data_IF_831006435604
#
_entry.id   IF_831006435604
#
_cell.length_a   1.000
_cell.length_b   1.000
_cell.length_c   1.000
_cell.angle_alpha   90.00
_cell.angle_beta   90.00
_cell.angle_gamma   90.00
#
_symmetry.space_group_name_H-M   'P 1'
#
loop_
_entity.id
_entity.type
_entity.pdbx_description
1 polymer ?
#
# COMPACT_ATOMS: atom_id res chain seq x y z
N UNK A 1 27.77 -22.64 7.53
CA UNK A 1 28.13 -21.52 6.38
C UNK A 1 27.95 -22.03 4.58
N UNK A 2 28.61 -23.16 4.37
CA UNK A 2 28.36 -23.68 2.76
C UNK A 2 26.94 -24.41 2.64
N UNK A 3 26.22 -24.63 3.85
CA UNK A 3 24.80 -25.21 3.08
C UNK A 3 23.74 -24.18 2.52
N UNK A 4 24.06 -23.29 3.73
CA UNK A 4 23.06 -21.81 3.26
C UNK A 4 23.19 -21.34 1.96
N UNK A 5 24.35 -21.22 1.65
CA UNK A 5 25.01 -20.53 0.46
C UNK A 5 24.51 -21.37 -0.72
N UNK A 6 24.78 -22.75 -0.76
CA UNK A 6 24.55 -23.77 -1.56
C UNK A 6 23.05 -23.51 -1.84
N UNK A 7 21.55 -23.47 -0.72
CA UNK A 7 20.16 -23.10 -0.90
C UNK A 7 19.89 -21.54 -1.15
N UNK A 8 20.24 -20.79 -1.00
CA UNK A 8 20.33 -19.54 -1.05
C UNK A 8 20.64 -19.23 -2.71
N UNK A 9 21.74 -20.28 -3.41
CA UNK A 9 22.16 -20.16 -4.90
C UNK A 9 20.85 -20.62 -5.36
N UNK A 10 20.17 -22.19 -5.03
CA UNK A 10 19.05 -22.46 -5.79
C UNK A 10 17.70 -22.16 -5.66
N UNK A 11 17.73 -21.36 -4.67
CA UNK A 11 16.67 -20.91 -4.03
C UNK A 11 15.32 -20.27 -5.40
N UNK A 12 14.49 -21.16 -5.53
CA UNK A 12 13.64 -20.37 -7.14
C UNK A 12 12.62 -19.05 -5.88
N UNK A 13 12.59 -18.36 -6.42
CA UNK A 13 11.71 -16.76 -6.46
C UNK A 13 10.44 -17.00 -7.22
N UNK A 14 9.17 -17.07 -6.88
CA UNK A 14 7.97 -16.45 -7.60
C UNK A 14 7.41 -15.15 -7.16
N UNK A 15 7.42 -14.66 -8.39
CA UNK A 15 7.41 -13.25 -8.14
C UNK A 15 6.19 -13.23 -7.95
N UNK A 16 5.53 -13.51 -9.35
CA UNK A 16 3.84 -13.46 -9.31
C UNK A 16 2.96 -14.11 -7.92
N UNK A 17 3.76 -14.89 -7.58
CA UNK A 17 3.17 -15.12 -5.88
C UNK A 17 3.12 -14.29 -4.91
N UNK A 18 4.23 -13.44 -5.11
CA UNK A 18 4.72 -12.86 -4.39
C UNK A 18 3.49 -11.32 -4.36
N UNK A 19 3.31 -11.12 -5.15
CA UNK A 19 2.21 -10.27 -5.43
C UNK A 19 1.01 -10.63 -5.77
N UNK A 20 0.35 -11.49 -5.86
CA UNK A 20 -1.10 -11.90 -5.46
C UNK A 20 -1.00 -11.71 -4.31
N UNK A 21 0.26 -12.19 -2.92
CA UNK A 21 -0.04 -12.39 -1.98
C UNK A 21 -0.63 -10.56 -1.20
N UNK A 22 0.80 -9.80 -1.73
CA UNK A 22 0.03 -8.37 -2.11
C UNK A 22 -0.94 -7.93 -2.15
N UNK A 23 -1.70 -8.70 -2.96
CA UNK A 23 -3.01 -8.36 -3.83
C UNK A 23 -4.11 -8.40 -2.82
N UNK A 24 -3.97 -10.02 -2.28
CA UNK A 24 -4.89 -10.66 -1.00
C UNK A 24 -5.43 -9.79 -0.03
N UNK A 25 -4.91 -8.68 0.40
CA UNK A 25 -5.05 -7.41 1.12
C UNK A 25 -6.54 -6.46 0.72
N UNK A 26 -6.34 -6.81 -0.99
CA UNK A 26 -7.43 -6.31 -1.16
C UNK A 26 -6.70 -4.66 -1.51
N UNK A 27 -5.74 -4.11 -1.55
CA UNK A 27 -5.25 -2.85 -1.41
C UNK A 27 -4.91 -2.33 0.18
N UNK A 28 -5.40 -2.90 1.08
CA UNK A 28 -5.28 -2.22 2.37
C UNK A 28 -3.49 -1.66 2.93
N UNK A 29 -2.86 -2.35 2.15
CA UNK A 29 -1.25 -2.04 2.25
C UNK A 29 -0.83 -0.61 1.87
N UNK A 30 -2.13 -0.05 1.29
CA UNK A 30 -2.08 1.72 0.87
C UNK A 30 -2.63 2.62 1.50
N UNK A 31 -3.54 1.88 2.91
CA UNK A 31 -4.47 2.89 3.77
C UNK A 31 -3.16 4.02 4.54
N UNK A 32 -2.14 3.55 5.11
CA UNK A 32 -1.24 4.85 5.72
C UNK A 32 -0.95 5.88 4.67
N UNK A 33 -0.92 5.55 3.12
CA UNK A 33 -0.70 6.62 2.07
C UNK A 33 -1.94 7.11 2.47
N UNK A 34 -3.44 6.81 2.19
CA UNK A 34 -4.19 7.85 2.57
C UNK A 34 -4.63 8.34 3.17
N UNK A 35 -4.58 7.91 4.63
CA UNK A 35 -4.47 8.62 5.94
C UNK A 35 -3.44 9.94 5.81
N UNK A 36 -2.27 9.73 5.49
CA UNK A 36 -1.28 10.56 5.01
C UNK A 36 -1.77 11.86 4.41
N UNK A 37 -2.06 11.47 2.72
CA UNK A 37 -2.42 11.80 2.43
C UNK A 37 -4.00 13.20 2.44
N UNK A 38 -4.86 12.57 3.86
CA UNK A 38 -5.75 13.34 4.20
C UNK A 38 -5.43 14.24 4.95
N UNK A 39 -4.46 13.68 5.95
CA UNK A 39 -3.62 14.78 6.67
C UNK A 39 -3.35 16.13 5.86
N UNK A 40 -2.43 15.57 5.00
CA UNK A 40 -1.89 16.81 4.02
C UNK A 40 -2.99 17.82 3.27
N UNK A 41 -4.55 17.40 2.83
CA UNK A 41 -5.32 17.61 2.92
C UNK A 41 -6.19 18.77 3.98
N UNK A 42 -5.19 18.74 5.24
CA UNK A 42 -5.80 19.35 6.28
C UNK A 42 -6.77 18.82 6.84
N UNK A 43 -6.95 16.90 7.02
CA UNK A 43 -7.85 16.82 8.22
C UNK A 43 -6.89 16.19 9.43
N UNK A 44 -7.40 16.30 10.18
CA UNK A 44 -6.93 16.12 11.58
C UNK A 44 -6.23 14.31 11.70
N UNK A 45 -5.33 14.38 12.25
CA UNK A 45 -4.86 12.63 12.37
C UNK A 45 -5.47 11.63 12.94
N UNK A 46 -6.73 12.28 13.94
CA UNK A 46 -7.48 11.28 14.67
C UNK A 46 -8.62 11.08 13.19
N UNK A 47 -8.70 12.02 12.94
CA UNK A 47 -10.47 11.85 12.01
C UNK A 47 -9.78 11.28 10.90
N UNK A 48 -8.48 11.55 9.94
CA UNK A 48 -8.09 10.46 9.19
C UNK A 48 -7.72 9.04 9.22
N UNK A 49 -7.60 8.84 10.41
CA UNK A 49 -7.10 7.51 11.33
C UNK A 49 -8.69 6.73 11.39
N UNK A 50 -9.87 7.45 11.81
CA UNK A 50 -11.24 6.87 12.11
C UNK A 50 -11.73 6.37 10.58
N UNK A 51 -11.83 7.58 9.06
CA UNK A 51 -11.91 6.85 8.19
C UNK A 51 -11.66 5.64 7.56
N UNK A 52 -10.19 6.44 7.21
CA UNK A 52 -9.53 5.33 7.07
C UNK A 52 -9.53 3.79 7.69
N UNK A 53 -9.50 3.87 8.72
CA UNK A 53 -9.83 2.60 9.27
C UNK A 53 -11.15 1.71 8.98
N UNK A 54 -12.38 3.04 9.36
CA UNK A 54 -13.42 2.42 8.97
C UNK A 54 -13.53 1.32 7.46
N UNK A 55 -13.16 2.26 6.19
CA UNK A 55 -12.87 2.15 5.27
C UNK A 55 -12.14 0.79 4.81
N UNK A 56 -11.68 0.76 5.80
CA UNK A 56 -10.19 -0.44 5.52
C UNK A 56 -10.94 -1.66 5.90
N UNK A 57 -12.00 -1.75 7.02
CA UNK A 57 -13.03 -2.96 7.52
C UNK A 57 -13.39 -3.34 7.01
N UNK A 58 -14.71 -2.07 5.92
CA UNK A 58 -15.25 -2.67 5.13
C UNK A 58 -14.61 -3.33 3.95
N UNK A 59 -13.97 -3.22 3.55
CA UNK A 59 -12.91 -3.64 2.23
C UNK A 59 -12.74 -5.09 2.59
N UNK A 60 -11.98 -5.36 3.65
CA UNK A 60 -11.53 -6.21 4.22
C UNK A 60 -12.56 -7.65 4.76
N UNK A 61 -13.75 -7.40 5.05
CA UNK A 61 -15.10 -7.85 5.08
C UNK A 61 -16.01 -8.20 4.05
N UNK A 62 -16.14 -7.61 3.27
CA UNK A 62 -16.12 -7.20 2.44
C UNK A 62 -15.48 -8.27 1.24
N UNK A 63 -14.21 -8.41 0.89
CA UNK A 63 -13.88 -8.83 0.22
C UNK A 63 -13.72 -8.24 -1.22
N UNK A 64 -13.80 -6.79 -1.21
CA UNK A 64 -13.64 -6.04 -2.23
C UNK A 64 -12.56 -4.93 -2.28
N UNK A 65 -12.29 -4.39 -3.22
CA UNK A 65 -11.01 -3.28 -3.95
C UNK A 65 -11.46 -1.88 -2.25
N UNK A 66 -10.04 -1.98 -1.73
CA UNK A 66 -10.45 -1.13 -0.88
C UNK A 66 -10.35 0.71 -1.42
N UNK A 67 -9.74 0.63 -2.58
CA UNK A 67 -10.03 1.42 -3.33
C UNK A 67 -11.66 2.23 -3.26
N UNK A 68 -12.77 1.41 -3.58
CA UNK A 68 -13.81 1.48 -4.42
C UNK A 68 -14.79 1.78 -2.99
N UNK A 69 -14.40 1.74 -1.86
CA UNK A 69 -14.87 2.20 -0.69
C UNK A 69 -14.43 3.23 -0.33
N UNK A 70 -13.31 4.20 -0.59
CA UNK A 70 -12.81 4.99 -0.34
C UNK A 70 -13.61 6.47 -1.67
N UNK A 71 -13.59 5.46 -2.45
CA UNK A 71 -14.44 6.43 -3.88
C UNK A 71 -15.59 6.26 -3.38
N UNK A 72 -16.64 5.99 -2.76
CA UNK A 72 -17.51 5.91 -2.05
C UNK A 72 -17.88 7.02 -0.70
N UNK A 73 -16.77 7.12 0.09
CA UNK A 73 -17.02 7.94 1.19
C UNK A 73 -16.95 9.40 1.20
N UNK A 74 -18.21 10.25 0.83
CA UNK A 74 -17.75 11.91 1.32
C UNK A 74 -17.22 12.44 1.89
N UNK A 75 -16.43 11.64 3.24
CA UNK A 75 -15.74 12.38 3.68
C UNK A 75 -13.99 12.79 2.97
N UNK A 76 -13.85 11.33 2.33
CA UNK A 76 -12.85 11.08 1.66
C UNK A 76 -12.92 12.16 0.43
N UNK A 77 -13.86 12.01 -0.08
CA UNK A 77 -13.97 12.86 -1.25
C UNK A 77 -14.30 13.89 -1.04
N UNK A 78 -14.66 14.90 -0.05
CA UNK A 78 -14.51 16.11 -0.24
C UNK A 78 -13.20 16.76 0.27
N UNK A 79 -12.19 16.08 0.59
CA UNK A 79 -10.44 16.29 0.41
C UNK A 79 -9.81 15.56 -0.67
N UNK A 80 -10.15 14.27 -1.34
CA UNK A 80 -9.17 13.88 -2.63
C UNK A 80 -10.05 13.56 -3.68
N UNK A 81 -9.89 14.02 -4.91
CA UNK A 81 -10.42 13.90 -5.90
C UNK A 81 -10.48 11.94 -6.70
N UNK A 82 -10.99 11.88 -7.29
CA UNK A 82 -10.81 10.40 -7.59
C UNK A 82 -9.19 9.80 -8.36
N UNK A 83 -8.75 11.16 -9.24
CA UNK A 83 -7.27 10.27 -9.37
C UNK A 83 -6.62 10.69 -8.36
N UNK A 84 -6.46 11.52 -7.69
CA UNK A 84 -5.73 11.87 -6.19
C UNK A 84 -5.65 10.23 -5.69
N UNK A 85 -6.86 9.66 -5.50
CA UNK A 85 -6.78 8.54 -4.63
C UNK A 85 -6.35 7.43 -5.54
N UNK A 86 -6.43 7.24 -6.81
CA UNK A 86 -6.27 5.98 -7.81
C UNK A 86 -4.77 6.26 -7.70
N UNK A 87 -3.62 7.49 -7.91
CA UNK A 87 -2.27 7.74 -7.52
C UNK A 87 -1.75 7.24 -5.99
N UNK A 88 -2.62 6.93 -5.41
CA UNK A 88 -2.31 6.66 -4.22
C UNK A 88 -1.80 4.74 -4.04
N UNK A 89 -3.02 4.23 -5.33
CA UNK A 89 -2.35 2.97 -5.17
C UNK A 89 -1.34 2.30 -5.95
N UNK A 90 -0.15 2.85 -5.99
CA UNK A 90 1.10 2.83 -6.65
C UNK A 90 2.03 1.66 -6.26
N UNK A 91 2.64 0.99 -6.56
CA UNK A 91 3.87 0.26 -5.61
C UNK A 91 4.58 0.73 -5.98
N UNK A 92 4.87 1.07 -7.04
CA UNK A 92 6.14 2.30 -7.38
C UNK A 92 6.55 3.75 -6.34
N UNK A 93 5.83 3.79 -5.78
CA UNK A 93 5.89 4.73 -4.89
C UNK A 93 6.58 3.92 -3.65
N UNK A 94 6.91 2.57 -3.17
CA UNK A 94 7.51 1.83 -1.96
C UNK A 94 8.58 1.36 -2.47
N UNK A 95 9.18 1.50 -3.83
CA UNK A 95 10.43 1.33 -4.71
C UNK A 95 11.14 2.31 -5.13
N UNK A 96 10.97 3.68 -4.64
CA UNK A 96 11.41 5.33 -5.04
C UNK A 96 12.67 5.02 -4.68
N UNK A 97 13.52 4.22 -3.20
CA UNK A 97 14.42 4.47 -2.82
C UNK A 97 15.03 2.87 -3.24
N UNK A 98 15.07 2.06 -3.76
CA UNK A 98 15.59 0.83 -4.12
C UNK A 98 17.14 1.07 -4.65
N UNK A 99 17.29 1.87 -5.63
CA UNK A 99 18.84 2.05 -6.36
C UNK A 99 19.42 2.50 -5.61
N UNK A 100 19.23 3.90 -4.68
CA UNK A 100 19.99 4.75 -3.85
C UNK A 100 20.05 3.56 -2.51
N UNK A 101 19.45 2.61 -2.24
CA UNK A 101 19.95 1.16 -1.29
C UNK A 101 20.89 0.34 -1.96
N UNK A 102 20.74 0.14 -2.52
CA UNK A 102 21.71 -0.92 -3.28
C UNK A 102 22.90 0.32 -3.47
N UNK A 103 22.85 1.37 -4.31
CA UNK A 103 24.21 2.13 -3.86
C UNK A 103 24.79 2.46 -2.60
N UNK A 104 24.44 2.55 -1.80
CA UNK A 104 25.24 1.75 -0.48
C UNK A 104 25.72 1.79 0.13
N UNK A 105 25.74 0.32 -0.73
CA UNK A 105 26.19 -1.32 -0.40
C UNK A 105 27.31 -1.70 -1.82
N UNK A 106 27.19 -0.67 -2.29
CA UNK A 106 28.10 -0.68 -3.36
C UNK A 106 27.46 -1.50 -4.83
N UNK A 107 26.35 -1.67 -4.71
CA UNK A 107 25.56 -2.93 -5.01
C UNK A 107 25.11 -1.54 -6.79
#
# INVERSE_FOLDING_TARGET
LNLFAYIVRGLQVYPERMKENMEASYGLVFSQRVMLALIDKGMTRQDAYKVVQANAMKSWEARTPYLDFLLDDEHIRSKLSRDELASLFDYGWYLRHVDASFERIGL
#
